data_IF_252610604010
#
_entry.id   IF_252610604010
#
_cell.length_a   1.000
_cell.length_b   1.000
_cell.length_c   1.000
_cell.angle_alpha   90.00
_cell.angle_beta   90.00
_cell.angle_gamma   90.00
#
_symmetry.space_group_name_H-M   'P 1'
#
loop_
_entity.id
_entity.type
_entity.pdbx_description
1 polymer ?
#
# COMPACT_ATOMS: atom_id res chain seq x y z
N UNK A 1 10.30 7.03 -8.83
CA UNK A 1 9.51 6.99 -7.43
C UNK A 1 9.63 5.92 -7.00
N UNK A 2 9.50 5.89 -5.41
CA UNK A 2 9.26 4.77 -4.76
C UNK A 2 7.89 4.74 -4.18
N UNK A 3 7.35 3.20 -4.25
CA UNK A 3 5.89 2.95 -3.47
C UNK A 3 6.07 2.03 -2.36
N UNK A 4 6.22 2.42 -1.23
CA UNK A 4 6.62 1.71 -0.17
C UNK A 4 4.99 1.57 0.63
N UNK A 5 4.62 0.05 0.60
CA UNK A 5 3.43 -0.65 1.37
C UNK A 5 3.76 -0.99 2.58
N UNK A 6 2.76 -0.96 3.32
CA UNK A 6 2.57 -1.46 4.71
C UNK A 6 1.65 -2.57 4.83
N UNK A 7 1.81 -4.01 4.60
CA UNK A 7 1.04 -4.96 4.90
C UNK A 7 0.54 -5.24 5.97
N UNK A 8 -1.06 -6.11 6.21
CA UNK A 8 -1.66 -6.81 7.13
C UNK A 8 -1.50 -5.66 8.74
N UNK A 9 -1.66 -4.21 8.01
CA UNK A 9 -1.41 -3.34 9.35
C UNK A 9 -3.23 -2.88 9.70
N UNK A 10 -4.42 -3.35 9.31
CA UNK A 10 -5.04 -3.10 9.33
C UNK A 10 -5.86 -4.52 10.53
N UNK A 11 -6.05 -4.48 12.06
CA UNK A 11 -6.17 -5.54 12.97
C UNK A 11 -7.58 -5.67 12.66
N UNK A 12 -8.68 -5.38 11.79
CA UNK A 12 -9.77 -6.13 11.99
C UNK A 12 -10.02 -6.60 10.48
N UNK A 13 -9.34 -6.30 9.28
CA UNK A 13 -9.25 -6.88 7.82
C UNK A 13 -8.67 -8.45 8.50
N UNK A 14 -6.99 -8.25 9.27
CA UNK A 14 -6.78 -9.05 9.60
C UNK A 14 -7.51 -10.56 10.01
N UNK A 15 -8.74 -9.80 11.12
CA UNK A 15 -9.03 -11.08 11.62
C UNK A 15 -10.28 -11.50 10.54
N UNK A 16 -10.78 -10.45 9.51
CA UNK A 16 -11.63 -11.14 8.53
C UNK A 16 -10.68 -12.35 7.73
N UNK A 17 -9.60 -12.20 7.11
CA UNK A 17 -8.93 -13.41 6.50
C UNK A 17 -8.14 -14.01 7.35
N UNK A 18 -8.66 -14.25 8.72
CA UNK A 18 -8.17 -15.68 9.80
C UNK A 18 -6.97 -15.42 10.09
N UNK A 19 -6.28 -14.30 9.97
CA UNK A 19 -4.94 -13.86 10.97
C UNK A 19 -4.68 -14.15 11.95
N UNK A 20 -4.53 -14.97 12.91
CA UNK A 20 -4.54 -15.43 13.97
C UNK A 20 -3.23 -14.55 14.99
N UNK A 21 -2.00 -14.39 13.82
CA UNK A 21 -0.52 -13.74 14.21
C UNK A 21 -0.56 -12.37 14.08
N UNK A 22 -0.47 -11.53 15.29
CA UNK A 22 0.02 -9.93 15.42
C UNK A 22 1.44 -9.95 14.96
N UNK A 23 1.43 -9.41 13.97
CA UNK A 23 3.13 -9.16 13.48
C UNK A 23 3.50 -8.03 14.35
N UNK A 24 4.52 -8.13 15.15
CA UNK A 24 5.42 -7.03 16.10
C UNK A 24 6.19 -5.97 15.36
N UNK A 25 6.21 -6.25 13.88
CA UNK A 25 7.45 -5.74 13.12
C UNK A 25 6.34 -5.10 11.38
N UNK A 26 6.24 -4.38 11.14
CA UNK A 26 5.54 -3.85 9.55
C UNK A 26 5.85 -4.76 8.59
N UNK A 27 4.97 -5.41 7.93
CA UNK A 27 5.53 -6.20 6.72
C UNK A 27 5.19 -5.52 5.69
N UNK A 28 6.42 -5.06 5.18
CA UNK A 28 6.96 -3.80 4.11
C UNK A 28 6.74 -4.57 2.41
N UNK A 29 6.76 -4.11 1.36
CA UNK A 29 6.11 -4.36 0.12
C UNK A 29 6.78 -3.31 -0.50
N UNK A 30 6.83 -3.44 -1.74
CA UNK A 30 7.17 -2.46 -3.11
C UNK A 30 6.22 -2.62 -3.89
N UNK A 31 5.67 -1.24 -4.42
CA UNK A 31 5.73 -1.34 -5.98
C UNK A 31 6.05 -0.34 -6.64
N UNK A 32 6.99 -0.66 -8.28
CA UNK A 32 7.11 -0.27 -8.60
C UNK A 32 6.44 1.03 -9.45
N UNK A 33 6.97 2.40 -10.04
CA UNK A 33 6.04 4.12 -10.18
C UNK A 33 5.47 3.27 -11.39
N UNK A 34 5.99 2.04 -12.48
CA UNK A 34 4.98 1.59 -13.24
C UNK A 34 3.81 0.97 -13.42
N UNK A 35 3.68 0.83 -11.53
CA UNK A 35 1.94 0.41 -10.99
C UNK A 35 1.03 1.40 -11.00
N UNK A 36 1.41 2.54 -11.13
CA UNK A 36 0.71 3.78 -10.62
C UNK A 36 -0.49 3.74 -12.48
N UNK A 37 -1.71 3.55 -11.68
CA UNK A 37 -3.02 4.12 -12.60
C UNK A 37 -3.06 5.08 -12.69
N UNK A 38 -2.31 6.06 -13.80
CA UNK A 38 -2.52 7.59 -14.01
C UNK A 38 -3.74 8.02 -14.83
N UNK A 39 -3.95 9.45 -14.01
CA UNK A 39 -4.67 10.08 -14.84
C UNK A 39 -6.23 9.31 -14.91
N UNK A 40 -6.70 8.55 -13.99
CA UNK A 40 -8.10 8.69 -13.52
C UNK A 40 -8.61 7.79 -14.61
N UNK A 41 -7.43 6.52 -15.82
CA UNK A 41 -8.16 5.89 -16.32
C UNK A 41 -8.63 4.34 -15.47
N UNK A 42 -9.31 3.52 -16.25
CA UNK A 42 -10.27 2.65 -15.83
C UNK A 42 -9.18 1.26 -15.40
N UNK A 43 -9.16 1.02 -14.16
CA UNK A 43 -8.55 -0.27 -14.00
C UNK A 43 -8.98 -1.36 -15.01
N UNK A 44 -8.28 -2.11 -15.84
CA UNK A 44 -8.12 -3.03 -16.63
C UNK A 44 -8.25 -4.56 -15.56
N UNK A 45 -9.31 -5.48 -15.26
CA UNK A 45 -8.46 -6.61 -14.62
C UNK A 45 -7.33 -7.37 -15.35
N UNK A 46 -6.67 -7.90 -15.16
CA UNK A 46 -5.25 -8.67 -15.75
C UNK A 46 -5.84 -10.21 -15.84
N UNK A 47 -5.52 -10.47 -17.31
CA UNK A 47 -5.93 -12.34 -17.45
C UNK A 47 -5.20 -13.42 -16.79
N UNK A 48 -4.13 -12.67 -15.73
CA UNK A 48 -3.35 -13.78 -15.34
C UNK A 48 -3.72 -14.05 -13.82
N UNK A 49 -5.07 -13.33 -13.35
CA UNK A 49 -5.43 -13.77 -11.72
C UNK A 49 -6.93 -13.71 -11.84
N UNK A 50 -7.44 -14.50 -11.17
CA UNK A 50 -8.82 -15.17 -11.54
C UNK A 50 -9.45 -14.11 -10.09
N UNK A 51 -8.58 -13.67 -9.33
CA UNK A 51 -9.09 -12.68 -7.75
C UNK A 51 -8.21 -11.42 -7.77
N UNK A 52 -8.91 -10.46 -8.41
CA UNK A 52 -8.67 -9.35 -7.65
C UNK A 52 -9.25 -8.52 -6.65
N UNK A 53 -8.65 -8.18 -6.15
CA UNK A 53 -9.19 -7.56 -4.53
C UNK A 53 -8.88 -6.30 -4.86
N UNK A 54 -9.76 -5.36 -4.68
CA UNK A 54 -9.39 -3.38 -4.13
C UNK A 54 -8.97 -3.30 -2.40
N UNK A 55 -7.26 -2.97 -1.90
CA UNK A 55 -7.42 -2.42 -0.41
C UNK A 55 -7.57 -0.92 -0.69
N UNK A 56 -8.06 -0.29 -0.68
CA UNK A 56 -8.18 1.14 0.07
C UNK A 56 -7.33 1.75 1.63
N UNK A 57 -6.23 2.45 0.63
CA UNK A 57 -5.00 2.63 1.51
C UNK A 57 -5.24 4.17 2.21
N UNK A 58 -4.81 4.63 3.23
CA UNK A 58 -4.26 6.22 3.47
C UNK A 58 -2.65 5.88 2.70
N UNK A 59 -2.44 7.03 2.11
CA UNK A 59 -1.19 7.47 1.49
C UNK A 59 -0.62 8.41 1.97
N UNK A 60 0.56 8.26 2.05
CA UNK A 60 1.53 9.77 2.68
C UNK A 60 2.64 9.67 1.42
N UNK A 61 2.46 11.13 1.41
CA UNK A 61 3.38 11.23 0.49
C UNK A 61 4.79 12.08 1.18
N UNK A 62 5.97 11.26 1.32
CA UNK A 62 7.23 11.70 1.49
C UNK A 62 7.79 12.85 0.79
N UNK A 63 8.38 14.09 1.38
CA UNK A 63 8.66 14.88 1.03
C UNK A 63 9.93 15.14 0.87
N UNK A 64 10.96 15.08 1.64
CA UNK A 64 11.80 14.97 2.18
C UNK A 64 13.29 13.67 2.02
N UNK A 65 13.99 13.91 1.74
CA UNK A 65 15.17 12.84 2.03
C UNK A 65 15.69 12.65 3.43
N UNK A 66 15.70 11.39 3.77
CA UNK A 66 16.33 11.17 5.07
C UNK A 66 16.81 9.60 5.19
N UNK A 67 17.57 9.26 6.45
CA UNK A 67 18.05 8.00 6.69
C UNK A 67 18.10 7.84 8.36
N UNK A 68 17.75 7.10 8.82
CA UNK A 68 17.77 6.95 10.38
C UNK A 68 17.13 7.58 11.01
N UNK A 69 16.36 8.17 10.54
CA UNK A 69 15.31 9.41 11.11
C UNK A 69 14.46 8.72 12.34
N UNK A 70 14.86 9.04 14.15
CA UNK A 70 13.63 9.13 14.95
C UNK A 70 12.39 8.68 14.67
N UNK A 71 11.78 7.95 15.56
CA UNK A 71 10.27 8.32 15.16
C UNK A 71 9.80 9.97 15.50
N UNK A 72 10.32 10.37 16.87
CA UNK A 72 9.74 11.41 16.99
C UNK A 72 9.66 12.78 15.95
N UNK A 73 10.81 12.91 14.89
CA UNK A 73 10.84 13.10 13.57
C UNK A 73 10.15 12.92 12.23
N UNK A 74 8.96 12.22 12.87
CA UNK A 74 8.60 11.81 11.14
C UNK A 74 7.76 12.32 10.48
N UNK A 75 7.26 13.62 11.27
CA UNK A 75 6.02 13.88 10.91
C UNK A 75 6.67 15.51 9.83
N UNK A 76 8.26 15.59 9.84
CA UNK A 76 8.83 16.37 9.12
C UNK A 76 9.46 15.68 7.64
N UNK A 77 8.90 14.75 7.32
CA UNK A 77 9.55 14.05 6.35
C UNK A 77 8.14 13.48 5.30
N UNK A 78 7.08 13.87 5.44
CA UNK A 78 6.02 14.15 4.74
C UNK A 78 5.07 15.47 5.08
N UNK A 79 4.17 15.67 3.79
CA UNK A 79 3.35 16.82 3.65
C UNK A 79 2.23 16.80 3.00
N UNK A 80 1.71 15.32 2.56
CA UNK A 80 0.61 15.66 2.01
C UNK A 80 0.01 13.77 2.22
N UNK A 81 -1.14 13.93 2.00
CA UNK A 81 -2.51 12.32 2.38
C UNK A 81 -3.10 12.46 1.20
N UNK A 82 -3.45 11.33 0.75
CA UNK A 82 -4.70 10.68 0.00
C UNK A 82 -5.22 9.36 0.42
N UNK A 83 -6.14 8.79 -0.53
CA UNK A 83 -6.61 7.48 -0.29
C UNK A 83 -6.11 7.19 -1.68
N UNK A 84 -5.56 5.90 -1.78
CA UNK A 84 -5.18 5.19 -2.70
C UNK A 84 -5.75 3.81 -2.62
N UNK A 85 -5.50 2.97 -3.79
CA UNK A 85 -6.04 1.38 -4.12
C UNK A 85 -5.03 0.70 -4.96
N UNK A 86 -4.70 -0.08 -3.51
CA UNK A 86 -3.63 -1.54 -3.53
C UNK A 86 -4.85 -2.40 -4.32
N UNK A 87 -4.38 -2.55 -5.61
CA UNK A 87 -5.03 -3.61 -6.21
C UNK A 87 -3.88 -4.88 -5.84
N UNK A 88 -4.50 -6.12 -5.95
CA UNK A 88 -3.97 -7.54 -5.08
C UNK A 88 -4.66 -8.30 -5.43
N UNK A 89 -3.49 -9.39 -6.68
CA UNK A 89 -3.79 -10.52 -7.16
C UNK A 89 -4.05 -11.57 -6.01
N UNK A 90 -5.01 -11.80 -5.44
CA UNK A 90 -5.09 -12.63 -4.23
C UNK A 90 -5.22 -14.09 -4.51
N UNK A 91 -5.54 -14.59 -5.17
CA UNK A 91 -5.16 -15.90 -5.67
C UNK A 91 -3.50 -16.09 -5.91
N UNK A 92 -2.45 -15.48 -6.26
CA UNK A 92 -1.33 -15.40 -6.49
C UNK A 92 -1.13 -15.07 -5.06
N UNK A 93 -1.41 -14.11 -4.58
CA UNK A 93 -0.67 -13.62 -2.84
C UNK A 93 -0.96 -15.17 -1.82
N UNK A 94 -1.95 -15.92 -1.94
CA UNK A 94 -2.61 -16.86 -1.38
C UNK A 94 -1.42 -18.12 -1.29
N UNK A 95 -0.83 -18.39 -2.91
CA UNK A 95 -0.34 -19.23 -3.30
C UNK A 95 1.47 -18.98 -2.84
N UNK A 96 1.93 -17.27 -3.42
CA UNK A 96 3.25 -17.01 -2.92
C UNK A 96 3.33 -17.15 -1.28
N UNK A 97 2.33 -16.63 -0.37
CA UNK A 97 2.71 -16.69 0.94
C UNK A 97 2.82 -18.51 1.73
N UNK A 98 1.87 -19.61 1.01
CA UNK A 98 2.39 -20.94 0.96
C UNK A 98 4.05 -21.23 1.06
N UNK A 99 4.06 -20.74 -0.58
CA UNK A 99 5.57 -21.09 -0.93
C UNK A 99 6.43 -20.19 -0.08
N UNK A 100 6.28 -18.99 0.39
CA UNK A 100 7.66 -18.10 0.86
C UNK A 100 7.87 -17.10 -0.13
N UNK A 101 7.22 -16.96 -1.19
CA UNK A 101 7.96 -16.27 -2.74
C UNK A 101 7.60 -15.47 -2.33
N UNK A 102 7.97 -13.85 -3.04
CA UNK A 102 8.06 -12.45 -3.16
C UNK A 102 6.66 -12.00 -4.06
N UNK A 103 6.10 -10.81 -3.36
CA UNK A 103 4.45 -10.67 -3.59
C UNK A 103 4.58 -9.80 -4.75
N UNK A 104 5.65 -9.69 -5.65
CA UNK A 104 5.88 -8.45 -6.69
C UNK A 104 4.80 -8.53 -7.80
N UNK A 105 4.63 -10.40 -8.41
CA UNK A 105 3.34 -10.77 -8.71
C UNK A 105 2.29 -10.42 -8.50
N UNK A 106 1.76 -10.50 -7.48
CA UNK A 106 0.62 -10.50 -6.89
C UNK A 106 0.06 -8.94 -6.50
N UNK A 107 1.32 -8.13 -6.11
CA UNK A 107 1.09 -6.65 -5.46
C UNK A 107 1.89 -5.36 -6.61
N UNK A 108 2.72 -6.07 -7.89
CA UNK A 108 3.70 -4.75 -8.06
C UNK A 108 3.02 -4.86 -9.97
N UNK A 109 2.20 -5.56 -10.49
CA UNK A 109 2.07 -5.35 -11.39
C UNK A 109 1.33 -3.82 -12.17
N UNK A 110 1.13 -3.72 -13.26
CA UNK A 110 1.00 -2.46 -13.92
C UNK A 110 -0.60 -2.01 -14.28
N UNK A 111 -0.84 -0.97 -13.33
CA UNK A 111 -1.68 -0.06 -12.76
C UNK A 111 -2.34 -0.58 -11.35
N UNK A 112 -1.79 -1.71 -10.98
CA UNK A 112 -2.06 -2.13 -9.40
C UNK A 112 -2.08 -0.71 -8.05
N UNK A 113 -1.65 0.28 -8.45
CA UNK A 113 -1.81 1.08 -7.86
C UNK A 113 -2.27 2.55 -8.30
N UNK A 114 -3.77 2.74 -7.31
CA UNK A 114 -4.92 4.20 -7.76
C UNK A 114 -4.46 5.05 -7.18
N UNK A 115 -4.07 6.16 -7.13
CA UNK A 115 -3.44 7.00 -6.13
C UNK A 115 -4.61 8.39 -6.34
N UNK A 116 -5.01 9.03 -5.56
CA UNK A 116 -6.11 10.06 -5.63
C UNK A 116 -5.38 11.42 -5.89
N UNK A 117 -5.69 12.50 -5.68
CA UNK A 117 -4.93 14.24 -5.17
C UNK A 117 -5.07 14.00 -3.87
N UNK A 118 -3.86 14.41 -3.62
CA UNK A 118 -3.14 14.61 -2.53
C UNK A 118 -3.48 15.80 -2.03
N UNK A 119 -3.98 16.06 -0.68
CA UNK A 119 -4.19 17.46 0.31
C UNK A 119 -2.96 17.25 0.97
N UNK A 120 -2.69 18.63 1.80
CA UNK A 120 -2.28 19.09 2.65
C UNK A 120 -2.45 18.52 3.60
N UNK A 121 -1.22 18.11 4.47
CA UNK A 121 -1.64 17.84 6.07
C UNK A 121 -1.82 18.90 7.05
N UNK A 122 -1.71 20.15 6.46
CA UNK A 122 -2.04 21.11 7.47
C UNK A 122 -3.50 21.27 7.57
N UNK A 123 -3.94 20.82 6.52
CA UNK A 123 -5.55 20.65 6.44
C UNK A 123 -6.24 20.09 7.38
N UNK A 124 -5.51 18.22 8.08
CA UNK A 124 -6.00 17.54 8.85
C UNK A 124 -5.04 17.84 10.52
N UNK A 125 -5.64 18.64 11.46
CA UNK A 125 -5.22 18.96 12.36
C UNK A 125 -4.67 17.58 13.25
N UNK A 126 -5.74 16.63 13.42
CA UNK A 126 -5.32 15.02 13.67
C UNK A 126 -5.70 13.95 13.07
N UNK A 127 -4.66 13.61 12.29
CA UNK A 127 -4.66 12.51 11.47
C UNK A 127 -4.02 11.31 12.33
N UNK A 128 -3.92 11.83 13.36
CA UNK A 128 -3.56 10.42 14.71
C UNK A 128 -5.17 9.98 15.86
N UNK A 129 -5.94 10.80 15.64
CA UNK A 129 -7.24 10.37 16.48
C UNK A 129 -7.82 9.75 15.75
#
# INVERSE_FOLDING_TARGET
MKIIAVGMNYAQHNKELGHTQVNTEPVIFMKPDSAILKDGKPFFIPDFSNEIHYETELVVRINRLGKNIAPRFANRYYDAVTVGIDFTARDLQRKFREQRNPWELCKGFDSSAAIGTFVPVEHYKDIQN
#
